data_IF_363544223458
#
_entry.id   IF_363544223458
#
_cell.length_a   1.000
_cell.length_b   1.000
_cell.length_c   1.000
_cell.angle_alpha   90.00
_cell.angle_beta   90.00
_cell.angle_gamma   90.00
#
_symmetry.space_group_name_H-M   'P 1'
#
loop_
_entity.id
_entity.type
_entity.pdbx_description
1 polymer ?
#
# COMPACT_ATOMS: atom_id res chain seq x y z
N UNK A 1 9.40 -13.23 12.62
CA UNK A 1 8.05 -12.82 12.55
C UNK A 1 7.85 -11.92 11.25
N UNK A 2 6.90 -12.10 10.39
CA UNK A 2 6.55 -11.50 9.39
C UNK A 2 5.47 -10.19 9.22
N UNK A 3 6.24 -9.21 9.71
CA UNK A 3 5.47 -8.32 10.07
C UNK A 3 3.78 -7.98 9.12
N UNK A 4 4.36 -8.34 7.74
CA UNK A 4 3.61 -8.27 6.83
C UNK A 4 2.02 -9.23 7.13
N UNK A 5 2.52 -10.63 7.70
CA UNK A 5 1.19 -11.34 8.39
C UNK A 5 0.40 -11.02 9.62
N UNK A 6 1.34 -10.30 9.86
CA UNK A 6 0.51 -9.42 10.89
C UNK A 6 -0.20 -8.32 10.93
N UNK A 7 -0.04 -7.61 10.05
CA UNK A 7 -0.35 -6.63 9.29
C UNK A 7 -1.95 -6.97 8.80
N UNK A 8 -1.60 -8.21 7.81
CA UNK A 8 -2.97 -8.82 7.51
C UNK A 8 -3.93 -9.36 8.19
N UNK A 9 -3.19 -9.76 9.68
CA UNK A 9 -4.24 -10.31 10.20
C UNK A 9 -5.03 -9.35 11.27
N UNK A 10 -4.19 -7.91 11.36
CA UNK A 10 -4.82 -6.83 11.89
C UNK A 10 -6.11 -6.58 11.35
N UNK A 11 -5.60 -6.18 10.03
CA UNK A 11 -6.75 -5.73 8.98
C UNK A 11 -7.71 -6.99 8.83
N UNK A 12 -8.20 -7.56 9.41
CA UNK A 12 -9.01 -9.11 9.22
C UNK A 12 -9.26 -8.93 7.72
N UNK A 13 -8.15 -8.77 6.67
CA UNK A 13 -8.34 -9.27 5.30
C UNK A 13 -8.71 -11.04 5.31
N UNK A 14 -10.01 -11.19 4.93
CA UNK A 14 -10.77 -12.25 4.26
C UNK A 14 -10.73 -12.38 2.95
N UNK A 15 -10.79 -13.18 2.52
CA UNK A 15 -10.70 -13.48 1.06
C UNK A 15 -11.65 -12.53 0.04
N UNK A 16 -13.00 -12.30 0.59
CA UNK A 16 -13.60 -10.97 0.44
C UNK A 16 -13.41 -9.72 0.24
N UNK A 17 -12.54 -9.52 1.38
CA UNK A 17 -11.69 -8.02 1.59
C UNK A 17 -10.48 -8.09 0.59
N UNK A 18 -10.10 -9.16 0.14
CA UNK A 18 -9.05 -9.28 -1.13
C UNK A 18 -9.73 -8.71 -2.53
N UNK A 19 -11.04 -9.42 -2.35
CA UNK A 19 -11.47 -9.30 -3.33
C UNK A 19 -11.69 -7.61 -3.50
N UNK A 20 -12.15 -7.22 -2.82
CA UNK A 20 -12.87 -5.86 -3.14
C UNK A 20 -11.61 -4.90 -2.84
N UNK A 21 -10.25 -5.34 -2.04
CA UNK A 21 -8.87 -4.71 -2.57
C UNK A 21 -7.97 -4.09 -3.20
N UNK A 22 -8.69 -5.02 -4.51
CA UNK A 22 -8.50 -4.76 -5.89
C UNK A 22 -8.37 -3.99 -6.46
N UNK A 23 -10.09 -3.14 -6.36
CA UNK A 23 -10.98 -2.16 -6.82
C UNK A 23 -10.06 -1.13 -7.14
N UNK A 24 -9.42 -0.60 -8.42
CA UNK A 24 -8.84 0.71 -8.83
C UNK A 24 -9.00 1.76 -7.77
N UNK A 25 -10.74 2.17 -7.33
CA UNK A 25 -10.76 3.17 -6.53
C UNK A 25 -10.74 2.91 -5.12
N UNK A 26 -10.49 1.81 -4.79
CA UNK A 26 -9.88 1.24 -3.48
C UNK A 26 -8.66 1.39 -3.14
N UNK A 27 -7.36 1.47 -4.28
CA UNK A 27 -5.95 1.16 -4.62
C UNK A 27 -5.81 2.81 -4.79
N UNK A 28 -6.15 3.71 -5.22
CA UNK A 28 -6.21 4.94 -5.79
C UNK A 28 -6.09 6.05 -4.41
N UNK A 29 -7.29 5.67 -4.25
CA UNK A 29 -7.68 6.34 -2.87
C UNK A 29 -7.32 6.37 -1.28
N UNK A 30 -6.49 5.10 -1.71
CA UNK A 30 -5.41 4.80 -0.49
C UNK A 30 -4.05 6.01 -0.31
N UNK A 31 -3.84 6.04 -1.71
CA UNK A 31 -2.65 7.35 -1.83
C UNK A 31 -3.01 8.12 -1.81
N UNK A 32 -3.95 8.79 -0.84
CA UNK A 32 -4.03 10.17 -0.37
C UNK A 32 -3.99 9.71 1.21
N UNK A 33 -3.64 8.76 1.72
CA UNK A 33 -4.07 8.68 3.59
C UNK A 33 -2.39 9.20 4.15
N UNK A 34 -1.51 9.20 3.07
CA UNK A 34 -0.09 9.33 3.67
C UNK A 34 -0.07 10.86 3.06
N UNK A 35 -0.50 11.57 2.46
CA UNK A 35 -0.17 13.26 2.17
C UNK A 35 -1.26 13.84 2.70
N UNK A 36 -2.44 13.21 3.38
CA UNK A 36 -3.08 13.86 4.01
C UNK A 36 -2.84 13.86 5.58
N UNK A 37 -2.50 12.60 5.72
CA UNK A 37 -1.54 12.43 7.26
C UNK A 37 -0.16 13.38 7.62
N UNK A 38 0.70 13.60 6.37
CA UNK A 38 1.12 15.18 6.40
C UNK A 38 0.63 15.90 6.65
N UNK A 39 0.20 16.59 6.13
CA UNK A 39 -1.22 17.90 5.97
C UNK A 39 -1.50 18.43 7.46
N UNK A 40 -1.87 17.24 7.66
CA UNK A 40 -3.09 17.28 8.93
C UNK A 40 -1.60 17.32 10.19
N UNK A 41 -0.48 16.79 10.48
CA UNK A 41 0.41 16.49 11.06
C UNK A 41 1.47 18.33 11.27
N UNK A 42 1.79 18.15 9.93
CA UNK A 42 2.87 19.79 9.91
C UNK A 42 1.65 20.95 10.09
N UNK A 43 0.55 20.75 10.31
CA UNK A 43 -0.45 22.07 10.34
C UNK A 43 -1.06 21.82 11.53
N UNK A 44 -0.72 21.27 12.72
CA UNK A 44 -1.47 20.99 13.44
C UNK A 44 -1.35 22.01 14.46
N UNK A 45 -0.43 23.37 14.83
CA UNK A 45 -0.70 24.03 15.55
C UNK A 45 -1.44 24.83 14.91
N UNK A 46 -1.97 25.35 13.56
CA UNK A 46 -3.20 26.16 13.21
C UNK A 46 -4.37 25.64 13.05
N UNK A 47 -4.43 23.93 13.16
CA UNK A 47 -5.81 23.34 13.30
C UNK A 47 -5.61 23.34 14.63
N UNK A 48 -4.73 23.33 15.68
CA UNK A 48 -5.33 23.07 17.32
C UNK A 48 -6.48 21.92 17.33
N UNK A 49 -7.31 21.67 18.09
CA UNK A 49 -8.16 20.92 18.26
C UNK A 49 -8.85 20.14 17.19
N UNK A 50 -8.72 20.88 16.23
CA UNK A 50 -9.19 20.23 14.72
C UNK A 50 -8.17 19.01 14.65
N UNK A 51 -7.04 18.79 15.02
CA UNK A 51 -5.77 18.50 14.84
C UNK A 51 -6.83 17.09 14.44
N UNK A 52 -6.91 16.40 16.05
CA UNK A 52 -7.81 15.24 16.36
C UNK A 52 -9.03 14.56 15.49
N UNK A 53 -9.67 15.10 15.55
CA UNK A 53 -10.63 14.66 14.75
C UNK A 53 -10.16 14.10 13.36
N UNK A 54 -9.64 14.78 12.71
CA UNK A 54 -8.89 14.84 11.08
C UNK A 54 -8.09 13.54 11.18
N UNK A 55 -7.19 13.20 12.05
CA UNK A 55 -6.69 12.02 12.50
C UNK A 55 -7.36 10.75 12.68
N UNK A 56 -7.94 10.75 13.19
CA UNK A 56 -9.34 10.10 13.52
C UNK A 56 -10.25 9.55 12.19
N UNK A 57 -10.46 10.46 11.45
CA UNK A 57 -11.02 10.46 10.43
C UNK A 57 -10.26 9.83 9.46
N UNK A 58 -9.25 10.13 8.93
CA UNK A 58 -8.00 9.46 8.70
C UNK A 58 -7.67 7.64 9.06
N UNK A 59 -7.44 7.55 9.83
CA UNK A 59 -7.56 5.85 10.46
C UNK A 59 -8.47 5.27 9.97
N UNK A 60 -9.83 6.30 10.54
CA UNK A 60 -11.34 5.70 9.95
C UNK A 60 -11.62 5.58 8.67
N UNK A 61 -10.83 6.20 7.46
CA UNK A 61 -10.50 6.12 6.18
C UNK A 61 -9.87 5.02 5.96
N UNK A 62 -8.78 4.80 6.24
CA UNK A 62 -7.40 3.58 6.19
C UNK A 62 -8.28 2.11 6.46
N UNK A 63 -9.20 1.88 7.54
CA UNK A 63 -10.03 0.74 7.52
C UNK A 63 -11.06 0.78 6.78
N UNK A 64 -11.93 2.07 6.41
CA UNK A 64 -13.23 1.47 5.79
C UNK A 64 -13.05 1.30 4.35
N UNK A 65 -12.04 1.71 3.50
CA UNK A 65 -11.32 1.97 2.34
C UNK A 65 -11.47 0.46 1.90
N UNK A 66 -10.85 -0.31 2.59
CA UNK A 66 -10.96 -1.90 1.58
C UNK A 66 -12.48 -2.62 1.84
N UNK A 67 -13.51 -1.61 2.51
CA UNK A 67 -14.51 -2.27 2.70
C UNK A 67 -15.61 -1.89 2.32
N UNK A 68 -15.59 -0.90 1.78
CA UNK A 68 -16.50 0.44 1.12
C UNK A 68 -16.80 -0.06 -0.53
N UNK A 69 -15.95 -0.89 -0.99
CA UNK A 69 -15.42 -1.24 -2.79
C UNK A 69 -16.37 -1.95 -2.83
N UNK A 70 -17.11 -2.13 -3.90
CA UNK A 70 -17.52 -3.71 -4.17
C UNK A 70 -16.30 -4.18 -5.35
N UNK A 71 -16.14 -5.49 -5.31
CA UNK A 71 -14.98 -6.14 -6.28
C UNK A 71 -15.20 -5.88 -7.75
N UNK A 72 -14.58 -5.55 -8.33
CA UNK A 72 -14.41 -4.99 -9.70
C UNK A 72 -14.68 -5.87 -10.62
N UNK A 73 -15.26 -5.35 -11.80
CA UNK A 73 -16.20 -6.65 -12.78
C UNK A 73 -14.53 -6.81 -13.46
N UNK A 74 -13.80 -6.08 -13.63
CA UNK A 74 -13.05 -6.28 -14.70
C UNK A 74 -11.35 -5.76 -13.58
N UNK A 75 -10.54 -6.54 -13.84
CA UNK A 75 -8.82 -6.49 -13.02
C UNK A 75 -7.79 -6.61 -14.17
N UNK A 76 -8.46 -6.24 -15.39
CA UNK A 76 -7.10 -6.39 -16.04
C UNK A 76 -6.52 -4.60 -15.94
N UNK A 77 -5.71 -4.06 -15.06
CA UNK A 77 -5.44 -2.81 -15.03
C UNK A 77 -4.49 -2.79 -13.83
N UNK A 78 -3.66 -1.72 -13.66
CA UNK A 78 -2.52 -2.00 -12.77
C UNK A 78 -2.84 -1.61 -11.25
N UNK A 79 -4.11 -1.40 -10.71
CA UNK A 79 -4.49 -1.73 -9.75
C UNK A 79 -4.80 -2.71 -9.14
N UNK A 80 -5.41 -3.41 -9.57
CA UNK A 80 -5.93 -4.47 -9.33
C UNK A 80 -4.72 -5.44 -9.48
N UNK A 81 -3.88 -5.65 -9.98
CA UNK A 81 -2.39 -6.34 -11.02
C UNK A 81 -1.70 -6.61 -9.27
N UNK A 82 -1.60 -5.05 -9.27
CA UNK A 82 -0.64 -4.43 -7.84
C UNK A 82 -1.13 -5.25 -7.08
N UNK A 83 -2.33 -5.71 -6.51
CA UNK A 83 -2.80 -6.17 -5.00
C UNK A 83 -2.26 -7.23 -5.28
N UNK A 84 -2.70 -8.28 -5.98
CA UNK A 84 -2.53 -9.54 -6.78
C UNK A 84 -1.40 -10.23 -6.34
N UNK A 85 -0.16 -9.57 -6.87
CA UNK A 85 1.07 -9.25 -6.87
C UNK A 85 1.59 -9.29 -5.29
N UNK A 86 0.95 -8.53 -4.59
CA UNK A 86 1.37 -8.06 -3.17
C UNK A 86 0.54 -9.61 -2.66
N UNK A 87 -0.35 -10.29 -2.84
CA UNK A 87 -1.13 -11.35 -2.22
C UNK A 87 -0.38 -12.60 -2.82
N UNK A 88 0.73 -12.66 -3.46
CA UNK A 88 1.40 -14.02 -3.84
C UNK A 88 2.90 -13.26 -3.34
N UNK A 89 3.61 -12.12 -2.93
CA UNK A 89 4.86 -11.98 -2.50
C UNK A 89 4.52 -12.14 -1.18
N UNK A 90 3.06 -11.73 -0.33
CA UNK A 90 2.89 -12.26 1.04
C UNK A 90 2.85 -13.68 1.30
N UNK A 91 2.75 -14.84 0.52
CA UNK A 91 2.96 -16.03 0.30
C UNK A 91 3.78 -16.64 0.05
N UNK A 92 5.35 -15.65 -0.22
CA UNK A 92 6.66 -16.01 -0.86
C UNK A 92 7.31 -17.27 -0.19
N UNK A 93 7.02 -17.35 1.26
CA UNK A 93 7.72 -18.32 2.25
C UNK A 93 7.26 -19.84 2.08
N UNK A 94 5.92 -19.90 1.31
CA UNK A 94 4.82 -21.31 0.97
C UNK A 94 4.92 -21.07 -0.43
N UNK A 95 5.51 -20.77 -0.80
CA UNK A 95 5.54 -20.47 -2.46
C UNK A 95 6.63 -20.31 -3.10
N UNK A 96 7.78 -21.26 -3.83
CA UNK A 96 8.79 -21.24 -4.30
C UNK A 96 8.66 -20.56 -5.93
N UNK A 97 7.34 -19.79 -6.11
CA UNK A 97 7.25 -19.70 -7.62
C UNK A 97 7.96 -18.27 -8.16
N UNK A 98 8.24 -17.11 -7.02
CA UNK A 98 8.54 -15.75 -7.41
C UNK A 98 10.15 -16.00 -7.51
N UNK A 99 10.25 -15.68 -8.97
CA UNK A 99 11.60 -15.54 -9.35
C UNK A 99 12.76 -14.54 -8.21
N UNK A 100 13.79 -14.80 -7.81
CA UNK A 100 15.09 -14.07 -7.02
C UNK A 100 14.97 -12.61 -7.34
N UNK A 101 15.04 -12.00 -8.74
CA UNK A 101 14.83 -10.73 -9.00
C UNK A 101 13.78 -9.84 -8.18
N UNK A 102 13.01 -10.35 -8.62
CA UNK A 102 11.50 -9.65 -8.14
C UNK A 102 11.69 -9.50 -6.32
N UNK A 103 12.39 -10.33 -5.68
CA UNK A 103 12.58 -10.05 -4.00
C UNK A 103 13.68 -9.81 -4.03
N UNK A 104 14.96 -9.32 -4.60
CA UNK A 104 16.10 -8.55 -4.16
C UNK A 104 15.21 -6.88 -4.70
N UNK A 105 14.73 -6.67 -5.91
CA UNK A 105 14.06 -5.22 -6.04
C UNK A 105 13.01 -4.75 -4.68
N UNK A 106 12.48 -5.44 -4.21
CA UNK A 106 11.03 -5.65 -3.40
C UNK A 106 11.74 -5.43 -1.84
N UNK A 107 13.28 -5.71 -1.84
CA UNK A 107 13.84 -5.48 -0.67
C UNK A 107 14.76 -4.16 -0.34
N UNK A 108 15.12 -4.08 -2.02
CA UNK A 108 15.90 -2.33 -2.08
C UNK A 108 14.77 -1.89 -1.95
N UNK A 109 13.67 -1.41 -2.48
CA UNK A 109 12.54 -0.24 -2.33
C UNK A 109 11.99 -0.27 -1.36
N UNK A 110 11.85 -1.41 -0.40
CA UNK A 110 11.78 -1.26 1.09
C UNK A 110 12.62 -0.75 2.01
N UNK A 111 13.83 -1.04 1.93
CA UNK A 111 15.03 -0.36 2.62
C UNK A 111 15.31 1.16 2.26
N UNK A 112 14.69 1.55 0.69
CA UNK A 112 14.49 2.85 0.59
C UNK A 112 13.16 3.39 1.41
N UNK A 113 12.54 2.98 1.65
CA UNK A 113 11.20 3.52 2.26
C UNK A 113 11.59 3.39 3.70
N UNK A 114 12.29 2.27 4.42
CA UNK A 114 12.92 2.45 6.15
C UNK A 114 13.85 3.62 6.09
N UNK A 115 14.61 4.13 5.11
CA UNK A 115 15.60 5.69 4.98
C UNK A 115 14.53 6.68 5.00
N UNK A 116 13.18 6.34 4.09
CA UNK A 116 12.54 7.92 3.96
C UNK A 116 12.20 8.06 5.39
N UNK A 117 11.45 7.12 6.05
CA UNK A 117 10.32 7.16 6.89
C UNK A 117 10.93 8.23 8.32
N UNK A 118 11.93 7.89 8.58
CA UNK A 118 12.77 8.41 9.99
C UNK A 118 13.11 10.21 9.47
N UNK A 119 13.15 10.72 8.28
CA UNK A 119 13.17 11.95 7.71
C UNK A 119 11.87 11.98 7.78
N UNK A 120 10.50 11.81 7.13
CA UNK A 120 9.55 11.73 7.23
C UNK A 120 9.03 12.13 8.74
N UNK A 121 9.35 11.74 9.73
CA UNK A 121 9.05 11.84 11.19
C UNK A 121 9.82 13.20 11.63
N UNK A 122 10.86 12.82 11.06
CA UNK A 122 11.83 14.15 12.10
C UNK A 122 11.17 15.77 11.30
N UNK A 123 10.92 15.48 10.06
CA UNK A 123 10.38 16.54 9.17
C UNK A 123 8.65 17.33 9.86
N UNK A 124 7.98 16.15 10.29
CA UNK A 124 6.52 16.46 10.50
C UNK A 124 7.03 16.93 12.11
N UNK A 125 7.87 16.36 12.77
CA UNK A 125 8.25 16.22 14.74
C UNK A 125 8.46 18.08 14.52
N UNK A 126 9.48 18.46 13.68
CA UNK A 126 10.14 19.61 13.88
C UNK A 126 9.09 21.07 12.92
N UNK A 127 7.92 20.42 11.98
CA UNK A 127 7.12 21.06 11.48
C UNK A 127 7.89 21.50 10.58
N UNK A 128 8.80 21.06 9.54
CA UNK A 128 9.29 21.31 8.59
C UNK A 128 8.94 21.27 7.04
N UNK A 129 7.75 22.13 6.91
CA UNK A 129 7.26 22.11 5.29
C UNK A 129 7.95 21.25 4.14
N UNK A 130 9.39 21.96 3.84
CA UNK A 130 9.98 21.91 2.58
C UNK A 130 10.41 20.25 3.09
N UNK A 131 10.43 19.60 3.91
CA UNK A 131 11.21 18.64 3.93
C UNK A 131 9.93 17.32 4.55
N UNK A 132 8.83 17.59 5.18
CA UNK A 132 7.79 17.12 5.02
C UNK A 132 7.30 16.85 3.77
N UNK A 133 7.15 17.66 2.93
CA UNK A 133 6.34 17.06 1.09
C UNK A 133 7.56 16.36 0.78
N UNK A 134 9.25 16.97 0.48
CA UNK A 134 10.26 16.23 -0.25
C UNK A 134 10.06 14.35 0.38
N UNK A 135 9.66 14.17 1.65
CA UNK A 135 9.80 13.09 2.65
C UNK A 135 8.62 12.07 1.99
N UNK A 136 7.81 13.04 1.90
CA UNK A 136 6.14 12.25 1.76
C UNK A 136 5.93 12.25 0.10
N UNK A 137 6.73 12.82 -0.75
CA UNK A 137 7.09 12.22 -1.84
C UNK A 137 7.59 11.09 -2.25
N UNK A 138 9.55 11.40 -1.68
CA UNK A 138 9.92 10.02 -1.46
C UNK A 138 8.88 8.55 -1.15
N UNK A 139 8.59 8.73 0.39
CA UNK A 139 7.51 7.68 0.46
C UNK A 139 6.48 7.37 -0.14
N UNK A 140 6.03 8.17 -1.21
CA UNK A 140 4.92 8.04 -2.06
C UNK A 140 5.55 7.28 -3.32
N UNK A 141 6.06 7.87 -3.86
CA UNK A 141 7.07 7.76 -4.79
C UNK A 141 7.80 6.02 -4.79
N UNK A 142 8.56 5.66 -3.90
CA UNK A 142 8.68 4.48 -3.22
C UNK A 142 7.83 3.03 -2.89
N UNK A 143 6.43 3.53 -2.58
CA UNK A 143 5.38 2.84 -2.81
C UNK A 143 4.89 2.16 -3.46
N UNK A 144 4.53 3.28 -4.80
CA UNK A 144 4.32 2.99 -5.82
C UNK A 144 5.25 2.34 -7.20
N UNK A 145 6.53 2.54 -6.47
CA UNK A 145 7.13 1.87 -7.29
C UNK A 145 7.37 0.32 -6.77
N UNK A 146 7.06 0.20 -5.51
CA UNK A 146 6.60 -1.35 -4.85
C UNK A 146 5.45 -1.58 -5.55
N UNK A 147 4.77 -0.60 -5.52
CA UNK A 147 3.25 -1.56 -6.03
C UNK A 147 3.13 -2.13 -7.83
N UNK A 148 3.89 -1.34 -8.48
CA UNK A 148 4.49 -1.24 -9.75
C UNK A 148 5.29 -2.73 -9.91
N UNK A 149 6.30 -2.82 -8.92
CA UNK A 149 7.08 -4.36 -9.00
C UNK A 149 5.94 -5.80 -8.92
N UNK A 150 4.73 -5.40 -7.60
CA UNK A 150 3.53 -6.39 -7.30
C UNK A 150 3.01 -6.51 -8.92
N UNK A 151 3.03 -5.67 -9.61
CA UNK A 151 2.01 -5.71 -10.93
C UNK A 151 3.07 -7.10 -11.72
N UNK A 152 4.41 -6.39 -12.11
CA UNK A 152 5.36 -7.11 -13.24
C UNK A 152 5.36 -8.80 -12.09
N UNK A 153 5.50 -9.08 -11.16
CA UNK A 153 5.87 -10.05 -10.14
C UNK A 153 3.99 -11.31 -10.75
N UNK A 154 3.21 -10.35 -10.90
CA UNK A 154 1.86 -11.46 -10.71
C UNK A 154 1.93 -11.46 -12.05
N UNK A 155 2.29 -10.51 -13.17
CA UNK A 155 2.48 -10.77 -15.09
C UNK A 155 3.19 -12.29 -14.87
N UNK A 156 4.52 -12.50 -14.51
CA UNK A 156 5.61 -13.01 -14.84
C UNK A 156 4.88 -14.52 -14.04
N UNK A 157 4.12 -14.28 -12.96
CA UNK A 157 3.68 -15.60 -12.20
C UNK A 157 2.37 -16.49 -12.53
N UNK A 158 1.60 -15.24 -13.23
CA UNK A 158 -0.15 -15.47 -13.12
C UNK A 158 -0.39 -17.14 -14.20
N UNK A 159 0.53 -17.49 -15.31
CA UNK A 159 0.41 -18.57 -16.13
C UNK A 159 0.98 -19.79 -15.24
N UNK A 160 1.59 -20.15 -14.17
CA UNK A 160 2.04 -20.71 -13.26
C UNK A 160 0.87 -21.54 -12.52
N UNK A 161 0.09 -20.83 -12.22
CA UNK A 161 -1.10 -21.78 -11.31
C UNK A 161 -2.89 -21.16 -11.89
N UNK A 162 -3.49 -22.36 -12.27
CA UNK A 162 -4.99 -22.08 -12.43
C UNK A 162 -5.27 -21.08 -11.80
N UNK A 163 -5.12 -20.97 -10.60
CA UNK A 163 -6.24 -19.67 -9.15
C UNK A 163 -5.16 -18.42 -9.65
N UNK A 164 -3.79 -18.45 -10.17
CA UNK A 164 -3.83 -16.62 -10.66
C UNK A 164 -4.36 -16.09 -11.36
N UNK A 165 -4.55 -17.30 -12.57
CA UNK A 165 -5.35 -16.72 -14.02
C UNK A 165 -6.24 -16.20 -13.54
N UNK A 166 -7.19 -17.29 -12.61
CA UNK A 166 -8.66 -17.04 -12.04
C UNK A 166 -8.90 -15.21 -11.46
N UNK A 167 -8.45 -14.66 -11.42
CA UNK A 167 -7.94 -13.55 -10.45
C UNK A 167 -8.19 -12.28 -11.95
N UNK A 168 -7.84 -13.14 -12.93
CA UNK A 168 -7.78 -12.18 -14.14
C UNK A 168 -9.12 -12.06 -14.66
N UNK A 169 -10.29 -10.69 -14.64
CA UNK A 169 -11.35 -10.78 -15.31
C UNK A 169 -11.40 -9.81 -15.96
N UNK A 170 -11.93 -9.56 -17.24
CA UNK A 170 -11.76 -8.93 -18.71
C UNK A 170 -12.86 -8.13 -19.17
#
# INVERSE_FOLDING_TARGET
MDVFKAAEKLMSMDESAWQRHSNPLSVYSRFTIMPLLTLVLVFRDDLGWWTLPMLVSIVIWTWLNPRLFSAPKNTNNWASMGTFGERIYLNRHNENLIPHHHLRMCKLIVGLQIIGLPIWCFAVYDMRYDLAVLSTLWVMFTKMWFVDRMVWLYQDVKNCKPEYQSWLKQ
#
